data_IF_021217802133
#
_entry.id   IF_021217802133
#
_cell.length_a   1.000
_cell.length_b   1.000
_cell.length_c   1.000
_cell.angle_alpha   90.00
_cell.angle_beta   90.00
_cell.angle_gamma   90.00
#
_symmetry.space_group_name_H-M   'P 1'
#
loop_
_entity.id
_entity.type
_entity.pdbx_description
1 polymer ?
#
# COMPACT_ATOMS: atom_id res chain seq x y z
N UNK A 1 -2.50 4.42 16.77
CA UNK A 1 -4.12 4.20 16.21
C UNK A 1 -3.42 2.88 14.66
N UNK A 2 -3.08 1.89 14.98
CA UNK A 2 -3.06 1.26 13.71
C UNK A 2 -3.43 1.40 12.26
N UNK A 3 -2.39 1.25 11.40
CA UNK A 3 -3.29 0.90 10.36
C UNK A 3 -4.36 0.26 9.31
N UNK A 4 -5.80 1.16 9.50
CA UNK A 4 -6.79 -0.04 8.89
C UNK A 4 -6.62 -0.25 7.38
N UNK A 5 -7.20 -1.55 7.17
CA UNK A 5 -7.66 -1.95 5.89
C UNK A 5 -6.81 -2.66 5.16
N UNK A 6 -6.66 -4.03 4.66
CA UNK A 6 -6.34 -4.66 3.66
C UNK A 6 -5.93 -3.89 2.89
N UNK A 7 -4.60 -3.86 2.19
CA UNK A 7 -3.89 -3.26 1.27
C UNK A 7 -4.32 -1.71 1.33
N UNK A 8 -2.80 -1.14 2.17
CA UNK A 8 -2.10 0.39 1.34
C UNK A 8 -1.29 -0.06 0.79
N UNK A 9 -1.12 0.77 -0.50
CA UNK A 9 0.16 1.55 -0.89
C UNK A 9 0.45 2.88 -0.64
N UNK A 10 1.53 2.53 0.77
CA UNK A 10 1.91 3.72 1.62
C UNK A 10 2.92 4.11 1.04
N UNK A 11 3.69 5.26 0.50
CA UNK A 11 4.91 6.23 0.98
C UNK A 11 4.56 6.89 1.86
N UNK A 12 4.42 6.49 3.65
CA UNK A 12 4.27 7.42 4.61
C UNK A 12 5.68 7.29 4.94
N UNK A 13 6.02 8.59 4.48
CA UNK A 13 6.86 9.08 5.14
C UNK A 13 6.97 9.59 6.65
N UNK A 14 6.48 9.15 7.57
CA UNK A 14 5.83 10.00 8.85
C UNK A 14 6.94 10.02 10.03
N UNK A 15 7.59 12.08 9.55
CA UNK A 15 7.63 12.12 10.88
C UNK A 15 8.01 13.74 10.58
N UNK A 16 7.34 14.61 9.37
CA UNK A 16 7.38 15.93 9.37
C UNK A 16 6.25 16.79 9.54
N UNK A 17 6.74 17.99 10.20
CA UNK A 17 5.99 19.03 11.32
C UNK A 17 4.56 19.81 9.85
N UNK A 18 4.66 19.08 8.83
CA UNK A 18 3.97 19.72 7.57
C UNK A 18 2.59 18.68 6.85
N UNK A 19 1.57 18.93 7.98
CA UNK A 19 0.10 18.57 7.83
C UNK A 19 -0.62 19.18 6.66
N UNK A 20 -1.64 19.23 5.81
CA UNK A 20 -1.79 19.62 4.66
C UNK A 20 -3.02 20.69 5.42
N UNK A 21 -3.30 20.23 6.64
CA UNK A 21 -4.46 21.56 7.40
C UNK A 21 -3.57 22.26 8.07
N UNK A 22 -1.96 22.00 7.69
CA UNK A 22 -0.93 23.17 8.97
C UNK A 22 -0.66 23.73 7.34
N UNK A 23 -0.13 23.10 6.47
CA UNK A 23 0.70 23.50 5.66
C UNK A 23 0.16 24.46 4.57
N UNK A 24 -1.16 24.16 4.26
CA UNK A 24 -2.21 25.22 3.55
C UNK A 24 -2.19 26.34 3.75
N UNK A 25 -2.70 26.57 5.35
CA UNK A 25 -2.49 28.25 6.28
C UNK A 25 -1.20 28.65 6.29
N UNK A 26 -0.21 27.86 6.34
CA UNK A 26 1.00 28.48 6.81
C UNK A 26 1.38 29.11 5.56
N UNK A 27 1.21 28.39 4.13
CA UNK A 27 1.44 29.01 2.79
C UNK A 27 0.95 29.36 2.39
N UNK A 28 -0.60 30.08 2.62
CA UNK A 28 -1.09 30.96 2.20
C UNK A 28 -0.61 32.42 3.44
N UNK A 29 -0.64 32.04 4.59
CA UNK A 29 0.24 33.20 5.38
C UNK A 29 1.52 33.71 5.03
N UNK A 30 2.23 32.64 4.16
CA UNK A 30 3.94 32.86 3.60
C UNK A 30 3.62 33.88 2.44
N UNK A 31 2.52 33.54 1.43
CA UNK A 31 1.85 34.08 0.52
C UNK A 31 1.08 35.73 0.56
N UNK A 32 0.59 35.66 1.46
CA UNK A 32 0.21 36.80 1.65
C UNK A 32 1.30 38.24 2.32
N UNK A 33 1.33 38.63 1.31
CA UNK A 33 2.59 39.89 0.77
C UNK A 33 2.84 40.87 2.07
N UNK A 34 2.08 41.49 2.31
CA UNK A 34 2.03 42.49 4.15
C UNK A 34 2.79 41.51 4.93
N UNK A 35 2.58 40.38 5.10
CA UNK A 35 2.91 39.50 6.38
C UNK A 35 4.72 39.51 6.12
N UNK A 36 4.32 38.60 4.69
CA UNK A 36 5.74 38.64 3.95
C UNK A 36 6.79 40.15 4.25
N UNK A 37 6.36 40.76 3.52
CA UNK A 37 7.30 42.17 3.81
C UNK A 37 7.78 42.67 5.22
N UNK A 38 7.12 42.56 6.23
CA UNK A 38 7.32 42.99 7.08
C UNK A 38 8.27 41.94 7.66
N UNK A 39 8.61 40.73 7.61
CA UNK A 39 9.40 40.04 8.32
C UNK A 39 10.86 40.04 6.89
N UNK A 40 10.78 40.38 6.14
CA UNK A 40 12.04 40.51 4.91
C UNK A 40 12.76 41.94 4.91
N UNK A 41 11.98 42.71 6.23
CA UNK A 41 12.47 43.78 6.09
C UNK A 41 13.87 43.94 6.85
N UNK A 42 14.34 42.60 7.53
CA UNK A 42 15.65 42.29 8.40
C UNK A 42 16.20 41.44 7.26
N UNK A 43 16.25 41.03 6.13
CA UNK A 43 17.28 40.38 5.51
C UNK A 43 17.01 41.04 4.11
N UNK A 44 18.29 40.37 3.08
CA UNK A 44 18.88 41.14 1.81
C UNK A 44 17.57 40.45 0.82
N UNK A 45 17.13 41.32 -0.07
CA UNK A 45 15.77 40.93 -0.60
C UNK A 45 15.93 39.31 -1.52
N UNK A 46 17.03 39.53 -1.99
CA UNK A 46 17.29 38.38 -2.93
C UNK A 46 17.61 36.75 -2.20
N UNK A 47 17.96 36.99 -1.22
CA UNK A 47 17.63 35.85 0.28
C UNK A 47 15.79 35.61 0.49
N UNK A 48 15.25 36.69 0.38
CA UNK A 48 13.86 36.44 0.74
C UNK A 48 13.21 36.12 -0.04
N UNK A 49 13.58 35.94 -1.25
CA UNK A 49 13.19 35.97 -3.06
C UNK A 49 13.22 34.12 -3.02
N UNK A 50 14.60 33.80 -2.80
CA UNK A 50 15.06 32.38 -3.01
C UNK A 50 14.31 31.27 -1.96
N UNK A 51 14.04 31.62 -0.82
CA UNK A 51 13.36 31.31 0.37
C UNK A 51 11.75 31.13 -0.08
N UNK A 52 11.24 32.11 -0.30
CA UNK A 52 10.00 32.81 -1.32
C UNK A 52 9.66 31.03 -2.17
N UNK A 53 10.45 30.75 -3.12
CA UNK A 53 10.67 30.14 -4.22
C UNK A 53 10.91 28.33 -3.26
N UNK A 54 11.76 28.27 -2.81
CA UNK A 54 11.76 27.10 -1.96
C UNK A 54 10.86 26.15 -1.09
N UNK A 55 9.73 27.61 -0.64
CA UNK A 55 8.64 27.19 0.17
C UNK A 55 7.28 27.03 -0.61
N UNK A 56 7.71 27.74 -1.81
CA UNK A 56 6.48 27.27 -2.86
C UNK A 56 6.96 25.89 -3.42
N UNK A 57 8.22 25.84 -3.99
CA UNK A 57 8.34 24.18 -4.40
C UNK A 57 7.69 23.41 -2.99
N UNK A 58 8.09 23.06 -1.84
CA UNK A 58 7.84 22.51 -0.89
C UNK A 58 6.18 22.34 -0.67
N UNK A 59 5.76 23.33 -0.69
CA UNK A 59 3.81 23.20 -0.91
C UNK A 59 3.28 22.77 -2.05
N UNK A 60 3.69 22.50 -2.92
CA UNK A 60 3.62 22.27 -4.18
C UNK A 60 4.02 20.64 -4.10
N UNK A 61 4.76 20.10 -4.35
CA UNK A 61 5.41 18.85 -3.82
C UNK A 61 4.04 18.02 -2.50
N UNK A 62 3.82 18.85 -1.13
CA UNK A 62 3.26 18.53 -0.78
C UNK A 62 1.64 18.50 -1.07
N UNK A 63 1.27 19.49 -1.72
CA UNK A 63 -0.06 19.16 -1.99
C UNK A 63 -0.72 17.90 -3.33
N UNK A 64 0.53 17.76 -4.17
CA UNK A 64 0.53 16.71 -5.07
C UNK A 64 0.95 15.71 -4.28
N UNK A 65 1.69 15.13 -3.11
CA UNK A 65 1.61 14.36 -2.40
C UNK A 65 0.05 13.98 -1.71
N UNK A 66 -0.34 15.05 -1.04
CA UNK A 66 -2.25 14.99 -0.36
C UNK A 66 -3.17 14.48 -1.56
N UNK A 67 -2.93 15.21 -2.86
CA UNK A 67 -3.67 14.88 -3.86
C UNK A 67 -3.46 13.43 -3.98
N UNK A 68 -2.32 13.04 -4.07
CA UNK A 68 -2.33 11.67 -4.41
C UNK A 68 -2.76 10.11 -3.62
N UNK A 69 -2.77 10.82 -2.42
CA UNK A 69 -3.05 9.97 -1.10
C UNK A 69 -4.81 10.02 -0.89
N UNK A 70 -5.08 11.27 -1.11
CA UNK A 70 -6.58 11.12 -1.80
C UNK A 70 -7.22 10.44 -2.87
N UNK A 71 -6.82 10.70 -3.57
CA UNK A 71 -7.01 9.67 -4.94
C UNK A 71 -6.46 8.37 -4.69
N UNK A 72 -5.51 7.58 -3.90
CA UNK A 72 -5.63 6.05 -3.81
C UNK A 72 -6.09 5.87 -2.78
N UNK A 73 -6.92 6.60 -1.56
CA UNK A 73 -7.86 6.10 -0.76
C UNK A 73 -9.17 6.02 -1.43
N UNK A 74 -9.36 6.51 -2.53
CA UNK A 74 -10.32 6.32 -3.55
C UNK A 74 -10.42 5.37 -4.26
N UNK A 75 -9.56 4.88 -5.03
CA UNK A 75 -9.01 4.04 -5.89
C UNK A 75 -8.69 2.69 -5.42
N UNK A 76 -7.77 2.51 -4.59
CA UNK A 76 -7.23 1.47 -3.51
C UNK A 76 -8.04 -0.04 -3.92
N UNK A 77 -9.09 0.43 -3.83
CA UNK A 77 -10.30 -0.87 -3.64
C UNK A 77 -11.22 -1.35 -4.81
N UNK A 78 -11.39 -0.16 -5.73
CA UNK A 78 -11.76 -0.27 -6.65
C UNK A 78 -11.73 -1.22 -7.99
N UNK A 79 -10.12 -1.88 -8.25
CA UNK A 79 -10.47 -2.87 -9.13
C UNK A 79 -11.29 -3.87 -8.66
N UNK A 80 -11.65 -4.42 -7.44
CA UNK A 80 -12.34 -5.64 -7.37
C UNK A 80 -14.04 -5.30 -7.85
N UNK A 81 -14.01 -4.23 -7.70
CA UNK A 81 -15.67 -3.29 -7.52
C UNK A 81 -15.77 -3.45 -9.29
N UNK A 82 -15.07 -2.76 -9.81
CA UNK A 82 -14.69 -3.19 -11.63
C UNK A 82 -15.33 -4.27 -12.22
N UNK A 83 -13.90 -4.97 -11.45
CA UNK A 83 -14.24 -6.16 -12.37
C UNK A 83 -15.05 -7.53 -11.81
N UNK A 84 -15.56 -6.92 -10.48
CA UNK A 84 -16.68 -8.16 -9.98
C UNK A 84 -18.21 -7.46 -10.86
N UNK A 85 -18.36 -6.78 -11.47
CA UNK A 85 -19.12 -6.36 -12.66
C UNK A 85 -19.23 -7.31 -13.91
N UNK A 86 -17.67 -8.23 -14.65
CA UNK A 86 -17.60 -8.91 -15.32
C UNK A 86 -18.78 -10.36 -14.83
N UNK A 87 -19.47 -10.71 -15.96
CA UNK A 87 -20.40 -11.43 -15.36
C UNK A 87 -19.61 -13.19 -15.89
N UNK A 88 -18.65 -13.14 -16.58
CA UNK A 88 -17.78 -14.44 -16.61
C UNK A 88 -17.25 -15.14 -16.24
N UNK A 89 -16.52 -13.66 -15.25
CA UNK A 89 -15.04 -13.95 -14.25
C UNK A 89 -15.25 -14.33 -12.70
N UNK A 90 -14.74 -15.08 -12.42
CA UNK A 90 -15.12 -16.08 -11.06
C UNK A 90 -13.81 -14.97 -9.97
N UNK A 91 -14.28 -14.55 -8.95
CA UNK A 91 -13.30 -14.01 -8.02
C UNK A 91 -13.29 -14.51 -6.95
N UNK A 92 -12.24 -14.62 -6.15
CA UNK A 92 -11.50 -14.95 -4.61
C UNK A 92 -11.22 -13.89 -3.87
N UNK A 93 -11.75 -13.58 -2.73
CA UNK A 93 -10.79 -12.46 -1.85
C UNK A 93 -10.46 -12.96 -0.82
N UNK A 94 -9.43 -13.17 -0.39
CA UNK A 94 -8.85 -14.07 0.65
C UNK A 94 -8.68 -12.72 1.56
N UNK A 95 -8.90 -12.48 2.45
CA UNK A 95 -8.54 -10.45 3.69
C UNK A 95 -8.87 -11.05 4.78
N UNK A 96 -8.39 -10.82 5.99
CA UNK A 96 -8.58 -10.58 7.19
C UNK A 96 -9.82 -10.15 7.31
N UNK A 97 -10.05 -8.81 6.49
CA UNK A 97 -11.31 -7.96 6.48
C UNK A 97 -12.18 -7.82 5.89
N UNK A 98 -13.73 -8.16 6.65
CA UNK A 98 -15.25 -8.25 5.51
C UNK A 98 -14.91 -7.16 4.47
N UNK A 99 -15.69 -7.52 3.78
CA UNK A 99 -16.03 -6.64 2.73
C UNK A 99 -16.64 -5.29 2.98
N UNK A 100 -16.54 -4.06 2.43
CA UNK A 100 -17.13 -2.54 2.64
C UNK A 100 -18.04 -2.33 2.09
N UNK A 101 -18.67 -3.31 0.98
CA UNK A 101 -19.35 -3.02 -0.43
C UNK A 101 -19.92 -4.15 -0.55
N UNK A 102 -20.93 -4.13 -0.69
CA UNK A 102 -22.10 -5.03 -1.25
C UNK A 102 -22.11 -5.80 -3.02
N UNK A 103 -21.25 -7.32 -3.42
CA UNK A 103 -21.27 -6.70 -4.74
C UNK A 103 -22.67 -7.20 -5.24
N UNK A 104 -22.59 -6.57 -6.91
CA UNK A 104 -23.93 -6.32 -7.28
C UNK A 104 -24.48 -7.93 -7.48
N UNK A 105 -25.96 -8.03 -7.83
CA UNK A 105 -26.39 -9.15 -7.70
C UNK A 105 -26.11 -9.94 -9.04
N UNK A 106 -25.69 -11.23 -9.07
CA UNK A 106 -25.23 -12.15 -10.12
C UNK A 106 -23.71 -12.26 -10.30
N UNK A 107 -22.91 -11.04 -9.38
CA UNK A 107 -21.42 -11.16 -9.10
C UNK A 107 -20.82 -12.67 -9.01
N UNK A 108 -20.03 -12.96 -9.72
CA UNK A 108 -19.50 -14.27 -9.30
C UNK A 108 -17.97 -14.32 -7.66
N UNK A 109 -18.73 -13.71 -7.04
CA UNK A 109 -17.59 -13.29 -6.06
C UNK A 109 -17.55 -14.57 -4.66
N UNK A 110 -16.58 -14.56 -4.63
CA UNK A 110 -16.56 -15.46 -3.08
C UNK A 110 -15.36 -14.61 -2.23
N UNK A 111 -15.66 -14.65 -1.14
CA UNK A 111 -15.09 -13.92 -0.17
C UNK A 111 -14.24 -15.16 0.72
N UNK A 112 -13.50 -15.06 1.55
CA UNK A 112 -12.60 -16.52 2.28
C UNK A 112 -12.19 -15.30 3.54
N UNK A 113 -12.35 -15.21 4.66
CA UNK A 113 -11.55 -14.43 5.87
C UNK A 113 -10.39 -15.38 6.02
N UNK A 114 -9.25 -14.51 6.08
CA UNK A 114 -8.03 -15.06 6.46
C UNK A 114 -6.78 -14.33 6.93
N UNK A 115 -6.16 -14.60 8.03
CA UNK A 115 -4.87 -13.66 8.39
C UNK A 115 -3.95 -14.60 7.66
N UNK A 116 -3.45 -13.59 6.87
CA UNK A 116 -2.38 -14.12 5.93
C UNK A 116 -0.96 -13.96 6.52
N UNK A 117 -0.93 -13.73 7.82
CA UNK A 117 0.32 -13.84 9.13
C UNK A 117 0.41 -14.92 9.36
N UNK A 118 -0.84 -16.40 9.42
CA UNK A 118 -0.97 -17.95 9.79
C UNK A 118 -0.73 -18.69 8.53
N UNK A 119 0.41 -19.59 8.50
CA UNK A 119 1.08 -20.37 7.01
C UNK A 119 -0.08 -21.57 6.77
N UNK A 120 -0.69 -21.89 8.36
CA UNK A 120 -1.42 -23.31 8.45
C UNK A 120 -2.98 -22.46 8.23
N UNK A 121 -3.62 -21.27 8.52
CA UNK A 121 -4.84 -20.74 7.88
C UNK A 121 -4.70 -20.84 6.71
N UNK A 122 -3.54 -20.11 5.61
CA UNK A 122 -3.55 -19.86 4.41
C UNK A 122 -3.62 -21.69 3.36
N UNK A 123 -3.18 -22.76 3.83
CA UNK A 123 -2.92 -23.86 3.79
C UNK A 123 -4.33 -24.56 3.65
N UNK A 124 -4.95 -24.20 4.77
CA UNK A 124 -6.33 -24.61 4.72
C UNK A 124 -7.48 -23.93 4.05
N UNK A 125 -7.47 -22.71 3.62
CA UNK A 125 -8.21 -21.60 3.17
C UNK A 125 -7.47 -21.78 1.52
N UNK A 126 -6.74 -22.32 0.94
CA UNK A 126 -6.32 -22.51 -0.19
C UNK A 126 -7.01 -23.61 -0.67
N UNK A 127 -6.99 -24.87 0.27
CA UNK A 127 -7.94 -26.09 0.11
C UNK A 127 -9.30 -25.90 -0.46
N UNK A 128 -9.99 -24.97 0.78
CA UNK A 128 -11.31 -24.90 0.70
C UNK A 128 -11.51 -23.85 -0.79
N UNK A 129 -10.82 -23.22 -1.06
CA UNK A 129 -11.04 -22.65 -2.26
C UNK A 129 -10.57 -23.77 -3.56
N UNK A 130 -9.63 -24.57 -4.05
CA UNK A 130 -9.62 -25.36 -4.69
C UNK A 130 -10.74 -26.47 -5.17
N UNK A 131 -11.44 -26.50 -3.91
CA UNK A 131 -12.66 -27.35 -3.83
C UNK A 131 -13.69 -26.91 -3.72
N UNK A 132 -14.09 -25.65 -3.55
CA UNK A 132 -15.25 -24.52 -3.58
C UNK A 132 -15.16 -24.07 -4.92
N UNK A 133 -14.20 -23.28 -5.51
CA UNK A 133 -14.40 -22.63 -6.60
C UNK A 133 -13.25 -23.04 -8.13
N UNK A 134 -12.26 -23.31 -7.41
CA UNK A 134 -11.36 -24.41 -8.42
C UNK A 134 -10.06 -23.99 -8.38
N UNK A 135 -9.01 -23.82 -9.26
CA UNK A 135 -7.65 -23.32 -9.15
C UNK A 135 -7.70 -21.67 -10.21
N UNK A 136 -7.07 -21.06 -9.53
CA UNK A 136 -7.32 -20.10 -9.87
C UNK A 136 -6.11 -19.83 -11.00
N UNK A 137 -6.67 -18.80 -12.10
CA UNK A 137 -5.89 -18.92 -13.09
C UNK A 137 -4.62 -17.20 -13.41
N UNK A 138 -4.78 -16.34 -12.67
CA UNK A 138 -4.74 -15.82 -12.42
C UNK A 138 -4.31 -15.24 -10.59
N UNK A 139 -3.21 -15.57 -9.62
CA UNK A 139 -2.75 -15.04 -8.08
C UNK A 139 -2.30 -13.44 -8.31
N UNK A 140 -2.90 -12.68 -7.52
CA UNK A 140 -2.65 -11.19 -7.12
C UNK A 140 -2.11 -11.16 -5.77
N UNK A 141 -1.08 -11.21 -5.44
CA UNK A 141 -0.32 -11.07 -4.07
C UNK A 141 -0.36 -9.84 -4.07
N UNK A 142 -1.39 -9.18 -3.51
CA UNK A 142 -1.60 -7.67 -3.07
C UNK A 142 -1.38 -7.09 -1.44
N UNK A 143 -1.86 -8.19 -0.73
CA UNK A 143 -2.16 -7.89 0.64
C UNK A 143 -0.61 -7.33 1.06
N UNK A 144 -0.41 -6.43 1.68
CA UNK A 144 0.69 -5.77 2.52
C UNK A 144 0.11 -4.75 3.74
N UNK A 145 1.45 -4.86 4.82
CA UNK A 145 1.44 -3.72 5.72
C UNK A 145 2.46 -3.19 5.98
N UNK A 146 2.74 -2.00 6.66
CA UNK A 146 3.72 -1.16 6.95
C UNK A 146 3.07 -0.79 8.10
N UNK A 147 4.31 -0.72 9.45
CA UNK A 147 3.86 -0.45 10.69
C UNK A 147 4.47 1.10 11.09
N UNK A 148 5.54 1.64 10.10
CA UNK A 148 5.90 2.98 11.03
C UNK A 148 6.55 3.14 11.86
N UNK A 149 8.20 2.56 12.12
CA UNK A 149 8.87 2.53 13.15
C UNK A 149 9.93 2.12 12.61
N UNK A 150 11.19 3.09 13.29
CA UNK A 150 12.50 2.64 12.73
C UNK A 150 13.00 1.30 13.60
N UNK A 151 14.20 0.65 13.36
CA UNK A 151 14.62 -0.28 13.52
C UNK A 151 15.20 -0.57 15.13
N UNK A 152 15.00 0.55 15.67
CA UNK A 152 15.56 1.01 17.06
C UNK A 152 14.34 0.83 17.72
N UNK A 153 12.95 1.60 17.30
CA UNK A 153 11.99 0.79 17.92
C UNK A 153 10.74 -0.12 17.38
N UNK A 154 10.93 -0.75 16.33
CA UNK A 154 10.16 -1.08 16.01
C UNK A 154 10.25 -3.11 16.96
N UNK A 155 9.17 -3.47 17.21
CA UNK A 155 9.02 -4.83 17.96
C UNK A 155 9.50 -6.05 16.95
N UNK A 156 9.85 -7.25 17.72
CA UNK A 156 10.16 -8.07 16.82
C UNK A 156 9.19 -8.90 16.15
N UNK A 157 7.68 -8.68 16.92
CA UNK A 157 6.84 -9.01 16.47
C UNK A 157 6.12 -8.05 15.49
N UNK A 158 6.17 -7.15 15.19
CA UNK A 158 6.05 -6.00 14.16
C UNK A 158 6.65 -6.71 12.66
N UNK A 159 8.21 -6.77 13.23
CA UNK A 159 9.20 -6.79 11.98
C UNK A 159 8.33 -8.67 11.45
N UNK A 160 8.28 -9.64 12.51
CA UNK A 160 7.59 -10.73 12.05
C UNK A 160 6.25 -11.05 11.48
N UNK A 161 5.27 -9.93 11.93
CA UNK A 161 3.84 -9.65 11.02
C UNK A 161 4.15 -8.98 9.62
N UNK A 162 5.03 -7.93 9.48
CA UNK A 162 5.42 -7.21 8.08
C UNK A 162 5.76 -8.62 7.19
N UNK A 163 6.84 -9.35 8.01
CA UNK A 163 7.49 -10.17 6.75
C UNK A 163 6.47 -11.59 6.53
N UNK A 164 5.72 -11.37 7.35
CA UNK A 164 4.53 -12.79 7.13
C UNK A 164 4.19 -12.56 6.02
N UNK A 165 3.20 -11.45 6.36
CA UNK A 165 2.14 -10.94 5.36
C UNK A 165 2.69 -10.71 4.13
N UNK A 166 3.56 -9.95 4.03
CA UNK A 166 3.70 -8.80 2.70
C UNK A 166 4.98 -10.02 2.11
N UNK A 167 5.74 -10.81 2.33
CA UNK A 167 6.80 -11.94 1.80
C UNK A 167 6.21 -13.41 1.90
N UNK A 168 6.45 -13.68 3.46
CA UNK A 168 6.17 -15.19 3.07
C UNK A 168 4.61 -15.76 2.49
N UNK A 169 3.66 -14.78 3.31
CA UNK A 169 2.07 -15.36 2.66
C UNK A 169 2.25 -15.53 1.00
N UNK A 170 2.88 -14.40 0.23
CA UNK A 170 3.24 -14.60 -1.24
C UNK A 170 3.75 -16.30 -1.45
N UNK A 171 5.11 -16.32 -1.45
CA UNK A 171 5.71 -17.66 -1.23
C UNK A 171 4.51 -18.68 -1.18
N UNK A 172 3.97 -18.86 0.00
CA UNK A 172 3.15 -19.84 0.63
C UNK A 172 1.76 -20.02 -0.87
N UNK A 173 1.38 -18.98 -0.73
CA UNK A 173 0.01 -19.00 -1.90
C UNK A 173 0.61 -19.57 -3.44
N UNK A 174 1.73 -18.94 -3.72
CA UNK A 174 2.67 -19.23 -5.12
C UNK A 174 2.75 -20.71 -5.04
N UNK A 175 3.20 -21.26 -3.65
CA UNK A 175 3.15 -22.90 -3.73
C UNK A 175 1.86 -23.28 -4.03
N UNK A 176 0.70 -23.12 -3.49
CA UNK A 176 -0.26 -23.73 -3.19
C UNK A 176 -1.24 -23.78 -4.93
N UNK A 177 -0.85 -22.63 -5.59
CA UNK A 177 -1.51 -22.51 -7.06
C UNK A 177 -0.41 -22.52 -8.01
N UNK A 178 0.98 -22.45 -8.31
CA UNK A 178 1.47 -22.53 -9.28
C UNK A 178 1.73 -24.01 -9.97
N UNK A 179 1.54 -24.70 -9.15
CA UNK A 179 2.36 -26.55 -9.92
C UNK A 179 0.82 -26.54 -11.21
N UNK A 180 -0.47 -26.12 -10.64
CA UNK A 180 -1.72 -26.17 -11.34
C UNK A 180 -1.28 -24.79 -13.13
N UNK A 181 -1.16 -24.17 -12.45
CA UNK A 181 -0.44 -22.90 -13.78
C UNK A 181 0.52 -23.54 -15.07
N UNK A 182 1.22 -24.22 -14.25
CA UNK A 182 2.06 -24.85 -15.17
C UNK A 182 1.68 -26.05 -15.71
N UNK A 183 1.06 -27.20 -14.95
CA UNK A 183 0.40 -28.27 -15.56
C UNK A 183 -0.41 -27.88 -16.94
N UNK A 184 -1.33 -26.70 -16.73
CA UNK A 184 -2.39 -26.21 -17.75
C UNK A 184 -1.44 -25.20 -18.83
N UNK A 185 -0.12 -24.94 -18.60
CA UNK A 185 0.07 -24.29 -19.54
C UNK A 185 -0.10 -22.75 -19.65
N UNK A 186 -0.95 -22.38 -17.95
CA UNK A 186 -1.80 -21.30 -18.24
C UNK A 186 -2.04 -20.32 -16.92
N UNK A 187 -1.46 -19.37 -16.68
CA UNK A 187 -1.90 -18.62 -15.10
C UNK A 187 -0.92 -17.37 -15.14
N UNK A 188 -0.67 -16.71 -14.62
CA UNK A 188 -0.41 -15.30 -14.05
C UNK A 188 -0.22 -14.99 -12.53
N UNK A 189 0.88 -14.98 -12.01
CA UNK A 189 1.08 -14.18 -10.48
C UNK A 189 1.64 -12.87 -10.48
N UNK A 190 0.46 -12.07 -9.95
CA UNK A 190 1.35 -10.80 -9.48
C UNK A 190 1.21 -10.53 -8.68
N UNK A 191 2.54 -10.07 -8.10
CA UNK A 191 3.20 -9.61 -7.36
C UNK A 191 2.54 -7.51 -6.37
N UNK A 192 2.30 -6.97 -5.84
CA UNK A 192 2.72 -5.84 -4.94
C UNK A 192 3.61 -5.47 -5.02
N UNK A 193 4.59 -5.02 -6.22
CA UNK A 193 6.02 -4.59 -5.30
C UNK A 193 5.71 -3.13 -4.67
N UNK A 194 6.65 -2.27 -4.28
CA UNK A 194 7.14 -1.29 -4.02
C UNK A 194 8.42 -0.25 -4.38
N UNK A 195 8.44 0.87 -4.34
CA UNK A 195 9.53 1.77 -4.85
C UNK A 195 10.64 1.62 -3.38
N UNK A 196 9.93 1.43 -2.39
CA UNK A 196 10.66 0.72 -1.01
C UNK A 196 11.42 -0.41 -1.28
N UNK A 197 11.24 -1.45 -2.29
CA UNK A 197 12.14 -2.06 -3.09
C UNK A 197 13.98 -1.73 -2.92
N UNK A 198 14.01 -0.91 -3.45
CA UNK A 198 15.10 -0.51 -3.97
C UNK A 198 15.23 0.82 -3.01
N UNK A 199 14.51 1.83 -2.26
CA UNK A 199 15.36 2.99 -2.21
C UNK A 199 14.12 3.14 -0.49
N UNK A 200 14.83 2.82 0.39
CA UNK A 200 14.30 2.37 1.64
C UNK A 200 14.11 3.93 2.66
N UNK A 201 13.29 4.09 3.88
CA UNK A 201 13.46 5.16 4.34
C UNK A 201 13.54 4.51 5.68
N UNK A 202 14.14 5.31 6.63
CA UNK A 202 14.45 4.70 8.42
C UNK A 202 13.30 4.25 8.86
N UNK A 203 12.10 4.60 8.58
CA UNK A 203 10.78 4.33 9.50
C UNK A 203 10.03 3.27 8.47
N UNK A 204 10.66 2.31 7.82
CA UNK A 204 9.50 1.56 6.97
C UNK A 204 11.23 0.62 6.64
N UNK A 205 11.80 0.05 7.45
CA UNK A 205 12.71 -0.80 7.15
C UNK A 205 12.55 -2.27 7.06
N UNK A 206 11.70 -2.61 8.03
CA UNK A 206 10.86 -3.96 7.79
C UNK A 206 9.80 -4.57 6.67
N UNK A 207 9.14 -2.99 6.17
CA UNK A 207 8.13 -2.83 5.11
C UNK A 207 9.19 -3.49 3.78
N UNK A 208 10.32 -2.59 3.66
CA UNK A 208 11.02 -2.67 2.71
C UNK A 208 12.08 -3.94 2.38
N UNK A 209 12.55 -4.33 3.34
CA UNK A 209 13.15 -5.30 3.48
C UNK A 209 12.07 -6.69 2.89
N UNK A 210 10.59 -6.63 3.38
CA UNK A 210 10.03 -7.47 2.77
C UNK A 210 9.53 -7.04 1.22
N UNK A 211 9.48 -6.16 1.08
CA UNK A 211 9.24 -5.81 -0.79
C UNK A 211 10.37 -5.99 -1.75
N UNK A 212 11.54 -5.69 -0.95
CA UNK A 212 12.64 -5.92 -1.72
C UNK A 212 12.99 -7.87 -1.88
N UNK A 213 12.49 -8.40 -0.68
CA UNK A 213 12.45 -9.74 -0.78
C UNK A 213 11.23 -10.25 -1.70
N UNK A 214 10.23 -9.65 -1.89
CA UNK A 214 9.15 -9.40 -2.60
C UNK A 214 9.51 -10.15 -4.43
N UNK A 215 10.20 -9.18 -4.63
CA UNK A 215 10.71 -8.36 -5.47
C UNK A 215 11.62 -9.62 -6.12
N UNK A 216 12.60 -10.41 -5.23
CA UNK A 216 13.68 -11.44 -5.40
C UNK A 216 12.63 -13.00 -5.57
N UNK A 217 11.08 -13.00 -5.04
CA UNK A 217 10.48 -13.31 -5.45
C UNK A 217 10.08 -13.60 -6.86
N UNK A 218 9.53 -12.26 -7.53
CA UNK A 218 8.90 -12.31 -8.38
C UNK A 218 9.72 -12.58 -9.96
N UNK A 219 11.29 -12.47 -9.50
CA UNK A 219 11.85 -12.69 -10.66
C UNK A 219 12.93 -14.14 -10.94
N UNK A 220 12.23 -15.24 -9.78
CA UNK A 220 12.57 -16.43 -10.18
C UNK A 220 11.20 -16.80 -10.24
#
# INVERSE_FOLDING_TARGET
>A
MFSREGFTLDVVARNWILTPTTTLPLALGLAWEPLFSRLAQRSSRDRAATIRSRVYWLAAASLVLALNDQLNKQTANNWVKLIARKPRTRFVVLDYVPLSWTPPPGARLHFYECDLSDAYAIKIMCDRIKAEVGHPTVLFNNAGLARGSTIMEGTSNDVQLTLKTNLIAPFLLVREFLPEMVRKDHGHILNTGSMSSVVSAPTIVDYSASKAGLTGLHEV
#
